data_IF_931710293804
#
_entry.id   IF_931710293804
#
_cell.length_a   1.000
_cell.length_b   1.000
_cell.length_c   1.000
_cell.angle_alpha   90.00
_cell.angle_beta   90.00
_cell.angle_gamma   90.00
#
_symmetry.space_group_name_H-M   'P 1'
#
loop_
_entity.id
_entity.type
_entity.pdbx_description
1 polymer ?
#
# COMPACT_ATOMS: atom_id res chain seq x y z
N UNK A 1 -53.93 36.99 -55.64
CA UNK A 1 -52.78 35.97 -55.30
C UNK A 1 -51.78 36.73 -54.62
N UNK A 2 -51.64 36.59 -53.20
CA UNK A 2 -50.67 36.75 -52.20
C UNK A 2 -49.30 35.81 -52.49
N UNK A 3 -48.66 35.85 -52.59
CA UNK A 3 -47.45 35.07 -52.45
C UNK A 3 -46.65 35.24 -50.66
N UNK A 4 -46.72 34.47 -50.30
CA UNK A 4 -46.00 34.66 -48.79
C UNK A 4 -44.54 33.93 -48.76
N UNK A 5 -43.41 34.76 -48.74
CA UNK A 5 -41.84 34.24 -48.85
C UNK A 5 -42.14 33.24 -47.65
N UNK A 6 -41.54 31.63 -47.43
CA UNK A 6 -41.36 31.06 -46.34
C UNK A 6 -39.43 31.17 -46.10
N UNK A 7 -39.53 32.07 -44.84
CA UNK A 7 -37.96 31.92 -44.56
C UNK A 7 -37.74 31.21 -43.70
N UNK A 8 -36.31 30.12 -44.25
CA UNK A 8 -35.69 29.36 -44.20
C UNK A 8 -35.07 29.55 -42.79
N UNK A 9 -34.95 29.20 -41.48
CA UNK A 9 -34.48 29.29 -40.39
C UNK A 9 -33.47 28.21 -40.44
N UNK A 10 -32.41 28.48 -40.40
CA UNK A 10 -30.57 27.97 -40.72
C UNK A 10 -30.43 27.29 -38.99
N UNK A 11 -31.26 26.68 -38.24
CA UNK A 11 -30.52 27.13 -36.71
C UNK A 11 -29.08 26.25 -37.04
N UNK A 12 -27.49 26.39 -36.79
CA UNK A 12 -26.11 26.23 -36.67
C UNK A 12 -26.80 26.07 -35.54
N UNK A 13 -26.52 24.83 -35.02
CA UNK A 13 -26.04 24.00 -33.79
C UNK A 13 -25.08 23.55 -33.44
N UNK A 14 -23.84 24.51 -32.98
CA UNK A 14 -22.70 25.04 -32.66
C UNK A 14 -21.93 23.81 -31.24
N UNK A 15 -21.67 22.29 -32.18
CA UNK A 15 -21.38 21.58 -31.08
C UNK A 15 -19.98 22.19 -30.50
N UNK A 16 -20.19 22.02 -29.22
CA UNK A 16 -18.95 22.73 -27.85
C UNK A 16 -18.48 21.47 -27.69
N UNK A 17 -17.79 20.82 -28.67
CA UNK A 17 -16.64 19.69 -28.48
C UNK A 17 -16.10 20.05 -26.59
N UNK A 18 -16.41 19.56 -25.91
CA UNK A 18 -15.84 19.60 -24.29
C UNK A 18 -14.40 18.35 -24.58
N UNK A 19 -13.16 19.23 -24.31
CA UNK A 19 -12.05 19.17 -24.58
C UNK A 19 -12.08 18.20 -22.63
N UNK A 20 -12.14 16.99 -22.68
CA UNK A 20 -11.89 16.71 -21.49
C UNK A 20 -10.32 16.09 -21.51
N UNK A 21 -9.79 17.38 -20.92
CA UNK A 21 -8.26 16.58 -20.42
C UNK A 21 -8.57 15.94 -19.59
N UNK A 22 -8.21 14.87 -19.69
CA UNK A 22 -7.67 13.81 -18.94
C UNK A 22 -6.48 13.86 -17.96
N UNK A 23 -6.88 14.33 -16.66
CA UNK A 23 -6.05 15.08 -15.55
C UNK A 23 -5.35 13.70 -15.32
N UNK A 24 -3.80 13.81 -15.78
CA UNK A 24 -2.88 12.69 -15.34
C UNK A 24 -2.62 12.51 -13.32
N UNK A 25 -3.33 11.57 -13.20
CA UNK A 25 -3.21 11.33 -11.89
C UNK A 25 -1.75 11.41 -11.19
N UNK A 26 -1.10 11.89 -10.36
CA UNK A 26 0.40 11.84 -9.69
C UNK A 26 0.35 10.82 -8.74
N UNK A 27 1.32 9.99 -8.94
CA UNK A 27 1.16 8.21 -8.28
C UNK A 27 2.52 8.24 -7.49
N UNK A 28 2.67 7.86 -6.24
CA UNK A 28 3.86 7.01 -6.18
C UNK A 28 3.95 5.85 -5.97
N UNK A 29 5.19 5.41 -6.96
CA UNK A 29 5.43 3.87 -6.91
C UNK A 29 6.24 3.52 -5.95
N UNK A 30 4.98 2.19 -5.77
CA UNK A 30 5.67 1.28 -4.74
C UNK A 30 6.03 -0.25 -4.96
N UNK A 31 7.55 -0.29 -4.74
CA UNK A 31 7.54 -1.96 -5.03
C UNK A 31 8.08 -2.78 -3.87
N UNK A 32 6.73 -3.62 -3.31
CA UNK A 32 7.05 -4.05 -2.09
C UNK A 32 7.32 -6.11 -2.84
N UNK A 33 8.47 -6.36 -2.24
CA UNK A 33 8.60 -7.64 -2.09
C UNK A 33 7.73 -8.18 -0.82
N UNK A 34 7.54 -9.78 -1.15
CA UNK A 34 7.06 -10.66 -0.17
C UNK A 34 7.56 -12.02 0.15
N UNK A 35 7.82 -12.39 1.17
CA UNK A 35 8.45 -13.37 1.67
C UNK A 35 8.05 -13.81 2.74
N UNK A 36 7.94 -15.22 2.90
CA UNK A 36 7.75 -16.10 4.03
C UNK A 36 9.29 -17.01 4.52
N UNK A 37 9.24 -16.39 5.91
CA UNK A 37 9.99 -16.72 6.90
C UNK A 37 10.90 -18.25 6.59
N UNK A 38 11.78 -18.13 6.42
CA UNK A 38 12.55 -19.99 6.26
C UNK A 38 12.33 -20.30 5.04
N UNK A 39 11.53 -19.47 3.98
CA UNK A 39 11.05 -20.20 2.82
C UNK A 39 9.64 -20.33 2.68
N UNK A 40 8.83 -20.59 2.15
CA UNK A 40 7.91 -21.37 1.98
C UNK A 40 6.91 -21.01 0.72
N UNK A 41 6.03 -21.65 -0.03
CA UNK A 41 4.50 -20.86 -1.25
C UNK A 41 4.30 -19.57 -0.93
N UNK A 42 3.75 -18.49 -1.21
CA UNK A 42 2.90 -17.62 -1.17
C UNK A 42 1.12 -18.20 -2.03
N UNK A 43 1.34 -19.38 -2.40
CA UNK A 43 -0.49 -20.11 -1.96
C UNK A 43 -0.90 -19.61 -1.32
N UNK A 44 -2.38 -19.20 -1.16
CA UNK A 44 -3.02 -18.86 -0.20
C UNK A 44 -2.52 -17.66 0.40
N UNK A 45 -1.72 -17.34 0.39
CA UNK A 45 -1.26 -15.63 0.78
C UNK A 45 -2.08 -14.72 0.06
N UNK A 46 -1.82 -13.53 0.28
CA UNK A 46 -2.87 -11.91 -0.25
C UNK A 46 -2.44 -11.11 0.02
N UNK A 47 -2.76 -9.96 -0.86
CA UNK A 47 -1.94 -8.95 0.11
C UNK A 47 -3.45 -7.71 -0.33
N UNK A 48 -4.10 -6.87 1.07
CA UNK A 48 -5.07 -5.92 1.08
C UNK A 48 -4.79 -4.65 1.05
N UNK A 49 -4.69 -3.79 -0.07
CA UNK A 49 -4.69 -2.39 -0.35
C UNK A 49 -5.92 -2.12 0.16
N UNK A 50 -5.93 -0.85 1.50
CA UNK A 50 -6.91 -0.28 2.07
C UNK A 50 -6.35 1.26 1.33
N UNK A 51 -7.46 2.37 1.44
CA UNK A 51 -7.18 3.95 1.17
C UNK A 51 -7.99 4.39 1.98
N UNK A 52 -8.05 5.30 3.04
CA UNK A 52 -8.66 5.99 3.72
C UNK A 52 -9.37 5.71 4.57
N UNK A 53 -8.95 4.55 4.97
CA UNK A 53 -9.28 3.21 5.75
C UNK A 53 -10.30 2.13 4.96
N UNK A 54 -10.46 2.55 4.18
CA UNK A 54 -11.72 1.70 2.91
C UNK A 54 -10.83 0.77 2.16
N UNK A 55 -11.17 -0.85 2.13
CA UNK A 55 -10.24 -1.94 1.44
C UNK A 55 -10.87 -1.35 0.05
N UNK A 56 -10.01 -1.69 -1.00
CA UNK A 56 -10.62 -0.90 -1.94
C UNK A 56 -9.54 -2.02 -3.38
N UNK A 57 -8.73 -2.71 -3.01
CA UNK A 57 -8.00 -4.04 -3.61
C UNK A 57 -7.52 -5.43 -2.88
N UNK A 58 -7.99 -6.52 -3.06
CA UNK A 58 -7.03 -7.57 -2.51
C UNK A 58 -6.12 -8.53 -3.50
N UNK A 59 -5.18 -8.36 -3.63
CA UNK A 59 -4.12 -9.10 -4.53
C UNK A 59 -3.93 -10.54 -4.38
N UNK A 60 -3.97 -11.46 -5.23
CA UNK A 60 -3.13 -12.57 -4.64
C UNK A 60 -1.94 -13.00 -4.45
N UNK A 61 -1.62 -13.87 -3.43
CA UNK A 61 0.09 -13.60 -3.02
C UNK A 61 0.88 -14.30 -4.10
N UNK A 62 1.97 -13.10 -4.36
CA UNK A 62 2.96 -12.71 -5.26
C UNK A 62 4.03 -12.41 -4.59
N UNK A 63 5.37 -12.90 -5.12
CA UNK A 63 6.64 -12.59 -4.38
C UNK A 63 7.12 -10.82 -4.75
N UNK A 64 6.47 -10.07 -5.76
CA UNK A 64 6.64 -8.29 -5.67
C UNK A 64 4.89 -8.27 -6.43
N UNK A 65 5.38 -7.12 -6.19
CA UNK A 65 4.02 -6.02 -6.26
C UNK A 65 4.58 -4.71 -6.44
N UNK A 66 4.25 -4.12 -7.79
CA UNK A 66 4.73 -2.94 -8.01
C UNK A 66 3.03 -2.14 -7.97
N UNK A 67 2.81 -1.03 -7.16
CA UNK A 67 1.63 -0.59 -7.00
C UNK A 67 1.47 1.14 -7.10
N UNK A 68 0.87 1.65 -7.83
CA UNK A 68 0.56 3.10 -8.39
C UNK A 68 0.02 3.84 -7.39
N UNK A 69 0.45 4.14 -6.44
CA UNK A 69 -0.77 4.96 -5.21
C UNK A 69 -0.97 6.40 -5.27
N UNK A 70 -2.28 6.82 -5.63
CA UNK A 70 -1.99 8.33 -5.85
C UNK A 70 -1.84 8.84 -4.70
N UNK A 71 -1.16 10.50 -4.78
CA UNK A 71 -0.39 10.87 -4.01
C UNK A 71 -2.14 11.89 -3.51
N UNK A 72 -2.18 12.10 -2.17
CA UNK A 72 -2.84 12.81 -1.57
C UNK A 72 -4.20 11.82 -0.66
N UNK A 73 -3.75 10.84 -0.09
CA UNK A 73 -4.20 9.87 0.67
C UNK A 73 -3.73 8.69 1.60
N UNK A 74 -3.85 8.78 2.29
CA UNK A 74 -3.52 7.24 3.37
C UNK A 74 -4.24 5.99 2.82
N UNK A 75 -2.57 5.37 3.14
CA UNK A 75 -3.38 3.59 2.69
C UNK A 75 -2.55 2.77 3.69
N UNK A 76 -3.23 1.64 3.55
CA UNK A 76 -2.43 0.27 4.13
C UNK A 76 -2.25 -0.89 3.71
N UNK A 77 -1.26 -1.89 3.66
CA UNK A 77 -0.55 -2.76 2.77
C UNK A 77 -0.41 -3.44 4.00
N UNK A 78 -1.54 -4.21 3.67
CA UNK A 78 -1.94 -5.41 4.91
C UNK A 78 -1.86 -6.87 4.34
N UNK A 79 -0.28 -7.69 4.52
CA UNK A 79 0.03 -8.75 3.85
C UNK A 79 -0.05 -10.31 5.12
N UNK A 80 -1.15 -11.22 4.43
CA UNK A 80 -1.86 -11.98 5.31
C UNK A 80 -1.45 -13.34 4.10
N UNK A 81 -1.21 -14.54 5.26
CA UNK A 81 -1.62 -16.05 4.84
C UNK A 81 -1.97 -16.40 6.45
N UNK A 82 -3.11 -17.65 5.67
CA UNK A 82 -3.32 -18.28 7.07
C UNK A 82 -2.15 -19.24 8.04
N UNK A 83 -2.68 -18.81 9.29
CA UNK A 83 -1.30 -19.52 10.05
C UNK A 83 -0.20 -18.63 10.41
N UNK A 84 -0.14 -17.65 9.69
CA UNK A 84 1.02 -16.33 9.84
C UNK A 84 0.77 -15.10 10.44
N UNK A 85 1.27 -14.48 11.23
CA UNK A 85 1.07 -13.04 11.82
C UNK A 85 1.27 -12.18 10.30
N UNK A 86 -0.24 -11.65 10.59
CA UNK A 86 -0.37 -10.13 9.19
C UNK A 86 0.60 -9.15 9.56
N UNK A 87 1.10 -8.77 8.51
CA UNK A 87 2.10 -7.33 8.75
C UNK A 87 1.57 -6.03 7.16
N UNK A 88 1.37 -5.18 8.73
CA UNK A 88 0.54 -3.69 7.88
C UNK A 88 1.87 -3.12 7.56
N UNK A 89 2.11 -2.42 6.42
CA UNK A 89 2.63 -1.19 5.83
C UNK A 89 1.61 0.24 6.04
N UNK A 90 1.58 1.17 6.71
CA UNK A 90 0.94 2.29 6.04
C UNK A 90 2.19 2.97 5.42
N UNK A 91 1.57 3.99 3.96
CA UNK A 91 2.12 4.60 3.58
C UNK A 91 0.97 5.89 3.42
N UNK A 92 1.28 6.92 4.02
CA UNK A 92 0.23 8.35 4.02
C UNK A 92 1.45 9.51 2.21
N UNK A 93 0.66 9.55 1.36
CA UNK A 93 0.71 10.09 0.15
C UNK A 93 1.01 11.81 0.59
N UNK A 94 0.56 12.36 1.37
CA UNK A 94 -0.05 13.54 1.79
C UNK A 94 1.54 14.14 2.06
N UNK A 95 1.39 15.61 1.87
CA UNK A 95 2.91 16.55 2.47
C UNK A 95 3.78 17.20 1.98
N UNK A 96 3.37 16.62 0.64
CA UNK A 96 3.97 17.40 -0.57
C UNK A 96 3.40 18.44 -1.01
N UNK A 97 4.20 19.18 -1.80
CA UNK A 97 3.35 20.64 -2.57
C UNK A 97 3.30 20.30 -3.52
N UNK A 98 2.29 21.12 -4.50
CA UNK A 98 2.28 20.95 -5.72
C UNK A 98 3.59 21.03 -6.79
N UNK A 99 4.26 22.01 -6.37
CA UNK A 99 5.64 21.92 -7.58
C UNK A 99 6.58 20.78 -7.16
N UNK A 100 6.49 20.25 -5.66
CA UNK A 100 7.46 18.51 -5.78
C UNK A 100 6.91 17.74 -6.61
N UNK A 101 4.94 17.62 -6.01
CA UNK A 101 4.22 16.64 -6.72
C UNK A 101 4.70 16.75 -8.35
N UNK A 102 4.63 17.60 -8.93
CA UNK A 102 4.89 17.88 -10.68
C UNK A 102 5.97 17.39 -11.01
N UNK A 103 7.07 17.32 -10.18
CA UNK A 103 8.40 16.85 -10.71
C UNK A 103 8.22 15.67 -10.50
N UNK A 104 7.60 14.54 -9.96
CA UNK A 104 7.17 13.00 -9.58
C UNK A 104 8.08 12.56 -8.42
N UNK A 105 8.01 11.55 -7.98
CA UNK A 105 8.57 10.81 -6.53
C UNK A 105 9.65 9.85 -7.32
N UNK A 106 10.49 9.17 -6.72
CA UNK A 106 11.53 7.87 -7.07
C UNK A 106 10.21 6.77 -6.60
N UNK A 107 10.56 5.44 -7.16
CA UNK A 107 10.09 4.35 -6.61
C UNK A 107 10.09 3.81 -5.14
N UNK A 108 9.93 3.41 -4.35
CA UNK A 108 10.34 3.36 -2.91
C UNK A 108 9.90 1.60 -2.53
N UNK A 109 10.76 1.04 -2.26
CA UNK A 109 11.05 -0.39 -2.50
C UNK A 109 11.03 -0.89 -0.61
N UNK A 110 10.23 -1.89 -0.53
CA UNK A 110 10.99 -2.90 0.63
C UNK A 110 10.43 -4.43 0.11
N UNK A 111 10.49 -4.94 1.77
CA UNK A 111 10.26 -6.28 1.53
C UNK A 111 9.50 -6.28 3.41
N UNK A 112 9.09 -7.24 2.83
CA UNK A 112 8.11 -7.93 3.98
C UNK A 112 7.64 -9.52 4.24
N UNK A 113 8.74 -9.76 5.28
CA UNK A 113 8.26 -11.03 5.72
C UNK A 113 7.79 -11.34 6.60
N UNK A 114 6.56 -12.79 6.30
CA UNK A 114 5.67 -13.28 7.91
C UNK A 114 6.61 -14.04 8.00
N UNK A 115 5.81 -14.13 9.54
CA UNK A 115 6.57 -15.10 10.36
C UNK A 115 5.19 -16.35 10.57
N UNK A 116 5.41 -17.58 10.71
CA UNK A 116 4.47 -18.27 11.36
C UNK A 116 3.75 -18.17 13.02
N UNK A 117 3.08 -17.88 12.88
CA UNK A 117 2.27 -17.72 14.17
C UNK A 117 2.20 -19.41 14.88
N UNK A 118 2.98 -18.84 16.52
CA UNK A 118 2.93 -19.76 17.24
C UNK A 118 2.12 -19.57 18.29
N UNK A 119 1.10 -20.77 19.25
CA UNK A 119 0.36 -20.34 20.47
C UNK A 119 1.17 -20.44 21.74
N UNK A 120 0.71 -19.33 22.08
CA UNK A 120 1.22 -18.25 23.66
C UNK A 120 2.40 -17.42 23.63
N UNK A 121 2.57 -16.92 21.82
CA UNK A 121 3.07 -15.45 21.92
C UNK A 121 2.24 -14.65 21.46
N UNK A 122 2.82 -13.57 22.76
CA UNK A 122 2.22 -11.99 22.24
C UNK A 122 1.80 -11.13 20.78
N UNK A 123 1.10 -11.53 20.44
CA UNK A 123 1.62 -10.58 18.96
C UNK A 123 0.71 -9.27 18.43
N UNK A 124 0.24 -8.68 19.87
CA UNK A 124 -0.84 -8.12 19.57
C UNK A 124 0.10 -6.40 19.17
N UNK A 125 1.00 -6.26 19.28
CA UNK A 125 1.94 -5.39 18.69
C UNK A 125 1.97 -5.15 17.03
N UNK A 126 1.58 -5.95 16.50
CA UNK A 126 1.00 -6.63 14.86
C UNK A 126 0.21 -6.56 14.58
N UNK A 127 -1.41 -5.79 15.29
CA UNK A 127 -2.40 -5.30 15.07
C UNK A 127 -2.15 -3.29 14.39
N UNK A 128 -1.31 -3.19 14.65
CA UNK A 128 -0.88 -1.42 14.05
C UNK A 128 0.45 -2.01 13.12
N UNK A 129 0.28 -0.94 11.80
CA UNK A 129 1.85 -1.00 10.99
C UNK A 129 3.00 -1.63 11.63
N UNK A 130 3.76 -2.03 11.28
CA UNK A 130 4.87 -2.47 11.30
C UNK A 130 6.41 -1.40 10.93
N UNK A 131 6.12 -0.55 10.14
CA UNK A 131 6.64 0.27 9.55
C UNK A 131 5.40 1.93 8.96
N UNK A 132 6.16 2.63 9.01
CA UNK A 132 5.34 4.15 8.13
C UNK A 132 6.36 4.68 6.82
N UNK A 133 5.32 5.07 5.26
CA UNK A 133 6.60 5.34 4.77
C UNK A 133 5.37 6.93 4.58
N UNK A 134 6.73 8.10 4.94
CA UNK A 134 5.58 9.57 4.54
C UNK A 134 6.74 10.31 4.24
N UNK A 135 6.08 11.37 3.63
CA UNK A 135 7.24 12.68 3.36
C UNK A 135 7.69 13.18 3.94
N UNK A 136 9.13 13.34 3.87
CA UNK A 136 9.68 14.00 4.64
C UNK A 136 10.40 15.76 3.80
N UNK A 137 10.16 16.23 4.59
CA UNK A 137 10.71 17.78 3.93
C UNK A 137 12.02 17.70 4.25
N UNK A 138 13.21 17.01 4.58
CA UNK A 138 14.39 16.67 4.69
C UNK A 138 15.12 16.08 3.51
N UNK A 139 14.71 15.38 2.91
CA UNK A 139 15.25 14.44 2.16
C UNK A 139 14.39 14.68 0.68
N UNK A 140 12.95 15.81 0.67
CA UNK A 140 12.09 15.89 -0.17
C UNK A 140 11.93 15.22 -1.17
N UNK A 141 11.32 13.99 -0.66
CA UNK A 141 11.24 12.63 -1.26
C UNK A 141 10.09 11.80 0.47
N UNK A 142 9.60 10.42 -0.31
CA UNK A 142 9.06 9.72 0.54
C UNK A 142 9.76 8.84 1.07
N UNK A 143 10.05 8.62 2.74
CA UNK A 143 11.02 8.08 3.43
C UNK A 143 10.41 7.45 4.42
N UNK A 144 11.08 6.48 5.32
CA UNK A 144 10.75 5.57 6.07
C UNK A 144 10.50 6.67 7.55
N UNK A 145 9.18 6.89 8.44
CA UNK A 145 9.10 7.27 9.16
C UNK A 145 10.05 6.56 10.13
N UNK A 146 11.14 7.23 10.77
CA UNK A 146 12.15 6.85 11.87
C UNK A 146 11.62 6.97 13.19
N UNK A 147 11.17 7.75 13.36
CA UNK A 147 10.46 7.92 14.82
C UNK A 147 8.99 6.74 15.63
N UNK A 148 8.71 6.95 14.29
CA UNK A 148 7.38 5.66 14.44
C UNK A 148 7.93 4.27 14.57
N UNK A 149 9.00 4.11 13.73
CA UNK A 149 9.69 2.87 13.85
C UNK A 149 10.42 2.49 15.60
N UNK A 150 11.07 3.74 15.63
CA UNK A 150 11.65 3.12 16.98
C UNK A 150 11.07 3.10 18.02
N UNK A 151 9.52 3.84 18.08
CA UNK A 151 8.42 4.14 19.27
C UNK A 151 7.95 2.54 19.42
N UNK A 152 7.82 1.54 18.28
CA UNK A 152 7.76 0.55 18.51
C UNK A 152 8.50 -0.87 18.44
N UNK A 153 9.94 -0.30 18.20
CA UNK A 153 10.88 -1.78 17.71
C UNK A 153 11.39 -2.53 18.70
N UNK A 154 11.28 -2.20 19.82
CA UNK A 154 11.21 -2.93 20.93
C UNK A 154 10.90 -3.98 21.25
N UNK A 155 9.04 -3.58 21.03
CA UNK A 155 8.15 -4.51 21.35
C UNK A 155 7.83 -5.62 20.33
N UNK A 156 8.37 -4.99 18.71
CA UNK A 156 8.53 -6.04 17.27
C UNK A 156 9.49 -6.91 17.73
N UNK A 157 10.91 -6.50 18.15
CA UNK A 157 12.02 -7.73 18.44
C UNK A 157 11.75 -8.30 19.39
N UNK A 158 10.78 -8.04 20.58
CA UNK A 158 10.48 -8.73 21.80
C UNK A 158 9.42 -10.57 20.97
N UNK A 159 8.70 -9.74 20.39
CA UNK A 159 7.61 -10.78 19.46
C UNK A 159 8.13 -11.06 18.70
N UNK A 160 9.01 -11.09 17.66
CA UNK A 160 9.80 -11.85 17.23
C UNK A 160 10.94 -12.70 17.18
N UNK A 161 11.51 -12.35 18.19
CA UNK A 161 11.92 -13.55 19.32
C UNK A 161 11.66 -14.46 19.85
N UNK A 162 10.39 -13.99 20.52
CA UNK A 162 9.75 -15.26 21.63
C UNK A 162 8.76 -15.85 19.73
N UNK A 163 8.69 -15.82 18.86
CA UNK A 163 8.39 -16.76 17.77
C UNK A 163 9.48 -17.66 17.76
N UNK A 164 10.47 -16.48 17.27
CA UNK A 164 12.06 -17.83 16.58
C UNK A 164 12.32 -18.64 17.93
N UNK A 165 11.80 -18.79 19.18
CA UNK A 165 12.06 -19.34 20.20
C UNK A 165 10.96 -20.61 20.43
N UNK A 166 9.86 -20.45 19.96
CA UNK A 166 8.50 -21.35 20.05
C UNK A 166 8.61 -21.91 18.92
N UNK A 167 9.29 -21.13 17.29
CA UNK A 167 9.46 -22.45 16.64
C UNK A 167 10.74 -23.26 16.52
N UNK A 168 11.74 -23.02 17.74
CA UNK A 168 12.73 -23.96 17.76
C UNK A 168 12.38 -25.13 18.26
N UNK A 169 11.19 -24.56 19.68
CA UNK A 169 10.76 -26.04 20.58
C UNK A 169 9.71 -26.89 19.90
N UNK A 170 8.79 -26.27 18.88
CA UNK A 170 8.75 -27.07 18.26
C UNK A 170 9.01 -28.10 17.21
N UNK A 171 10.21 -27.89 16.53
CA UNK A 171 11.26 -28.56 16.04
C UNK A 171 12.17 -29.64 16.30
N UNK A 172 12.39 -29.43 18.26
CA UNK A 172 13.04 -30.31 18.99
C UNK A 172 11.99 -31.27 19.15
N UNK A 173 10.43 -30.90 19.07
CA UNK A 173 9.67 -32.13 19.87
C UNK A 173 9.15 -32.63 18.85
N UNK A 174 9.14 -32.77 17.60
CA UNK A 174 8.70 -33.43 16.22
C UNK A 174 9.77 -34.42 15.69
N UNK A 175 11.38 -34.83 16.36
CA UNK A 175 12.34 -35.20 16.32
C UNK A 175 12.69 -36.18 17.86
N UNK A 176 11.39 -36.40 18.51
CA UNK A 176 11.59 -37.33 19.72
C UNK A 176 10.65 -38.04 19.44
#
# INVERSE_FOLDING_TARGET
>A
IHLVPVGVFLTIFMFICGVSTAQTKKTLTINAKFKIDGGGSLSDAYMVLQRDGQSIETLPGQSAYTLNLEIGADYILSFNKPGYITKKININTTGADEERIDQGFESYPFTVVLMKQYDGVNIVIFNQPVAKITYSKKYDEFDYDTDYTKSIQSAIQKAEEDLKKSKKKKVSKQQE
#
